data_IF_564144055740
#
_entry.id   IF_564144055740
#
_cell.length_a   1.000
_cell.length_b   1.000
_cell.length_c   1.000
_cell.angle_alpha   90.00
_cell.angle_beta   90.00
_cell.angle_gamma   90.00
#
_symmetry.space_group_name_H-M   'P 1'
#
loop_
_entity.id
_entity.type
_entity.pdbx_description
1 polymer ?
#
# COMPACT_ATOMS: atom_id res chain seq x y z
N UNK A 1 -49.53 -17.82 -59.79
CA UNK A 1 -49.76 -17.26 -58.69
C UNK A 1 -49.81 -18.28 -57.74
N UNK A 2 -50.47 -19.11 -57.37
CA UNK A 2 -50.67 -20.08 -55.93
C UNK A 2 -49.42 -21.17 -55.80
N UNK A 3 -49.07 -21.39 -57.16
CA UNK A 3 -47.31 -22.29 -56.60
C UNK A 3 -46.26 -21.32 -56.05
N UNK A 4 -46.11 -20.22 -56.93
CA UNK A 4 -45.08 -19.14 -56.81
C UNK A 4 -44.99 -18.68 -54.74
N UNK A 5 -46.59 -18.55 -54.33
CA UNK A 5 -46.92 -18.48 -52.97
C UNK A 5 -46.85 -19.71 -51.59
N UNK A 6 -46.12 -21.00 -52.41
CA UNK A 6 -45.96 -22.05 -51.90
C UNK A 6 -44.34 -22.49 -51.54
N UNK A 7 -44.06 -22.13 -53.20
CA UNK A 7 -42.69 -22.15 -52.99
C UNK A 7 -41.53 -21.14 -51.92
N UNK A 8 -42.36 -19.62 -52.12
CA UNK A 8 -41.74 -18.73 -51.31
C UNK A 8 -42.16 -19.08 -49.66
N UNK A 9 -43.22 -19.74 -49.37
CA UNK A 9 -43.27 -20.09 -48.19
C UNK A 9 -42.40 -21.08 -47.51
N UNK A 10 -42.31 -21.88 -47.95
CA UNK A 10 -41.26 -23.18 -47.92
C UNK A 10 -39.69 -22.92 -47.82
N UNK A 11 -39.30 -21.97 -49.14
CA UNK A 11 -38.19 -20.83 -48.63
C UNK A 11 -37.81 -19.66 -47.49
N UNK A 12 -39.05 -18.84 -47.20
CA UNK A 12 -39.05 -18.94 -45.78
C UNK A 12 -39.01 -19.37 -44.01
N UNK A 13 -39.79 -20.80 -44.81
CA UNK A 13 -39.91 -21.55 -43.49
C UNK A 13 -38.58 -22.09 -43.19
N UNK A 14 -37.70 -22.51 -44.31
CA UNK A 14 -36.29 -22.97 -44.19
C UNK A 14 -35.35 -22.04 -43.46
N UNK A 15 -35.27 -20.82 -43.96
CA UNK A 15 -34.76 -19.85 -43.50
C UNK A 15 -34.72 -19.84 -41.93
N UNK A 16 -36.22 -19.60 -41.97
CA UNK A 16 -36.35 -18.97 -40.62
C UNK A 16 -35.69 -20.39 -39.27
N UNK A 17 -35.96 -21.59 -39.72
CA UNK A 17 -35.24 -22.92 -39.13
C UNK A 17 -33.71 -22.59 -39.23
N UNK A 18 -33.29 -22.37 -40.43
CA UNK A 18 -31.46 -22.38 -40.10
C UNK A 18 -31.34 -20.89 -39.03
N UNK A 19 -31.92 -19.44 -38.94
CA UNK A 19 -31.75 -18.77 -38.40
C UNK A 19 -32.05 -19.06 -37.04
N UNK A 20 -33.56 -19.99 -36.55
CA UNK A 20 -33.47 -20.04 -35.31
C UNK A 20 -32.36 -21.44 -35.15
N UNK A 21 -31.49 -21.89 -35.52
CA UNK A 21 -30.45 -23.24 -35.14
C UNK A 21 -28.95 -22.28 -34.92
N UNK A 22 -28.97 -21.12 -35.74
CA UNK A 22 -27.69 -20.14 -35.45
C UNK A 22 -27.98 -19.51 -34.41
N UNK A 23 -29.18 -19.25 -33.77
CA UNK A 23 -29.56 -18.47 -32.40
C UNK A 23 -29.31 -19.12 -31.16
N UNK A 24 -29.21 -20.70 -31.71
CA UNK A 24 -29.25 -21.83 -30.46
C UNK A 24 -27.71 -22.25 -30.21
N UNK A 25 -26.59 -21.39 -30.40
CA UNK A 25 -25.43 -21.66 -29.98
C UNK A 25 -25.22 -20.98 -28.34
N UNK A 26 -26.25 -21.13 -27.96
CA UNK A 26 -25.56 -21.42 -26.50
C UNK A 26 -24.29 -21.62 -26.20
N UNK A 27 -23.45 -21.21 -26.05
CA UNK A 27 -22.05 -21.57 -25.55
C UNK A 27 -21.98 -22.43 -24.19
N UNK A 28 -22.12 -23.04 -23.92
CA UNK A 28 -22.00 -24.14 -22.76
C UNK A 28 -21.57 -23.14 -21.52
N UNK A 29 -22.25 -22.41 -21.06
CA UNK A 29 -21.67 -21.77 -19.55
C UNK A 29 -21.62 -22.99 -18.57
N UNK A 30 -20.15 -23.60 -18.62
CA UNK A 30 -20.04 -24.44 -17.81
C UNK A 30 -19.99 -23.97 -16.60
N UNK A 31 -20.85 -24.61 -15.61
CA UNK A 31 -20.96 -23.79 -14.18
C UNK A 31 -19.57 -23.66 -13.34
N UNK A 32 -19.60 -22.44 -13.10
CA UNK A 32 -18.43 -21.96 -12.41
C UNK A 32 -17.95 -23.18 -11.27
N UNK A 33 -16.94 -23.62 -11.12
CA UNK A 33 -16.14 -24.78 -9.67
C UNK A 33 -15.31 -23.67 -9.51
N UNK A 34 -15.13 -25.05 -8.16
CA UNK A 34 -13.77 -24.70 -7.48
C UNK A 34 -12.38 -25.58 -7.54
N UNK A 35 -11.69 -24.56 -8.60
CA UNK A 35 -10.26 -25.33 -9.12
C UNK A 35 -9.81 -25.71 -8.04
N UNK A 36 -8.63 -27.09 -8.40
CA UNK A 36 -7.48 -27.49 -7.94
C UNK A 36 -6.05 -26.30 -7.58
N UNK A 37 -6.13 -25.99 -6.77
CA UNK A 37 -5.47 -24.48 -6.47
C UNK A 37 -3.97 -25.21 -5.65
N UNK A 38 -3.35 -24.52 -5.85
CA UNK A 38 -2.24 -24.61 -4.61
C UNK A 38 -1.10 -23.37 -4.63
N UNK A 39 -0.85 -23.06 -2.82
CA UNK A 39 -0.01 -22.47 -3.09
C UNK A 39 1.15 -22.38 -3.04
N UNK A 40 2.46 -22.21 -3.91
CA UNK A 40 3.77 -22.41 -4.19
C UNK A 40 4.88 -21.93 -2.97
N UNK A 41 4.46 -20.56 -2.73
CA UNK A 41 5.43 -19.85 -2.01
C UNK A 41 4.12 -19.06 -0.66
N UNK A 42 4.36 -18.76 0.08
CA UNK A 42 4.09 -17.76 1.16
C UNK A 42 4.89 -17.02 1.78
N UNK A 43 4.96 -15.62 1.45
CA UNK A 43 6.02 -14.74 2.35
C UNK A 43 5.33 -13.46 3.05
N UNK A 44 5.94 -13.60 4.17
CA UNK A 44 5.75 -12.02 4.76
C UNK A 44 6.63 -11.21 4.77
N UNK A 45 6.40 -9.86 3.94
CA UNK A 45 7.11 -9.08 3.62
C UNK A 45 7.68 -7.51 3.84
N UNK A 46 8.63 -7.19 4.16
CA UNK A 46 8.06 -5.58 4.38
C UNK A 46 8.05 -4.20 3.56
N UNK A 47 7.65 -3.36 3.81
CA UNK A 47 7.44 -2.36 3.05
C UNK A 47 8.54 -2.10 1.63
N UNK A 48 9.50 -2.42 2.11
CA UNK A 48 10.72 -2.90 0.66
C UNK A 48 10.34 -4.13 -0.65
N UNK A 49 9.48 -5.07 -0.19
CA UNK A 49 9.18 -6.27 -0.74
C UNK A 49 10.14 -7.18 -0.28
N UNK A 50 10.44 -7.01 0.76
CA UNK A 50 12.18 -7.85 1.18
C UNK A 50 11.26 -8.60 2.28
N UNK A 51 11.60 -9.80 2.42
CA UNK A 51 10.70 -11.17 3.29
C UNK A 51 11.47 -10.77 4.56
N UNK A 52 10.89 -11.00 5.34
CA UNK A 52 10.99 -10.63 7.33
C UNK A 52 11.01 -11.81 8.04
N UNK A 53 12.35 -11.38 8.70
CA UNK A 53 12.08 -12.65 10.07
C UNK A 53 11.60 -12.14 11.17
N UNK A 54 11.66 -10.91 11.59
CA UNK A 54 10.78 -10.08 12.50
C UNK A 54 10.29 -9.10 12.00
N UNK A 55 8.94 -8.83 13.20
CA UNK A 55 7.65 -7.77 13.00
C UNK A 55 7.75 -7.01 14.31
N UNK A 56 7.64 -5.59 14.55
CA UNK A 56 6.75 -5.29 15.39
C UNK A 56 5.35 -5.75 15.65
N UNK A 57 4.52 -5.27 16.77
CA UNK A 57 3.44 -6.31 17.24
C UNK A 57 2.52 -5.28 16.73
N UNK A 58 2.53 -3.65 16.55
CA UNK A 58 1.59 -2.92 15.58
C UNK A 58 2.00 -3.18 14.45
N UNK A 59 3.24 -3.23 13.94
CA UNK A 59 3.64 -3.30 12.77
C UNK A 59 2.85 -3.32 11.18
N UNK A 60 2.36 -2.99 10.29
CA UNK A 60 1.84 -4.00 8.60
C UNK A 60 3.34 -4.17 8.21
N UNK A 61 2.39 -5.23 7.37
CA UNK A 61 3.22 -6.19 6.45
C UNK A 61 2.34 -6.37 5.54
N UNK A 62 3.43 -6.37 4.23
CA UNK A 62 2.53 -7.05 2.63
C UNK A 62 3.08 -8.70 3.22
N UNK A 63 1.67 -9.19 2.70
CA UNK A 63 1.57 -10.54 2.35
C UNK A 63 1.41 -11.03 1.32
N UNK A 64 2.78 -11.79 0.67
CA UNK A 64 2.62 -12.20 -0.30
C UNK A 64 2.54 -13.83 -0.91
N UNK A 65 1.55 -14.25 -1.97
CA UNK A 65 1.87 -15.75 -2.42
C UNK A 65 2.01 -15.77 -3.72
N UNK A 66 2.27 -16.85 -3.71
CA UNK A 66 2.30 -17.48 -5.05
C UNK A 66 1.09 -18.68 -5.19
N UNK A 67 0.68 -18.52 -6.35
CA UNK A 67 -0.25 -19.47 -6.56
C UNK A 67 -0.16 -20.54 -7.99
N UNK A 68 -0.69 -21.42 -8.14
CA UNK A 68 -1.23 -22.58 -9.06
C UNK A 68 -2.25 -23.08 -9.43
N UNK A 69 -2.43 -22.98 -10.84
CA UNK A 69 -3.90 -23.90 -10.93
C UNK A 69 -3.43 -24.91 -12.25
N UNK A 70 -3.09 -26.14 -11.86
CA UNK A 70 -3.15 -27.14 -12.91
C UNK A 70 -4.24 -27.52 -14.07
N UNK A 71 -5.23 -27.19 -13.60
CA UNK A 71 -6.66 -27.64 -14.69
C UNK A 71 -6.28 -26.77 -15.56
N UNK A 72 -7.36 -26.78 -16.51
CA UNK A 72 -8.43 -26.10 -17.48
C UNK A 72 -8.71 -25.01 -16.55
N UNK A 73 -9.09 -23.82 -16.81
CA UNK A 73 -9.96 -22.29 -16.53
C UNK A 73 -11.02 -22.34 -17.36
N UNK A 74 -12.10 -22.23 -17.11
CA UNK A 74 -13.30 -21.61 -17.37
C UNK A 74 -13.45 -20.38 -16.52
N UNK A 75 -14.59 -19.49 -17.87
CA UNK A 75 -15.29 -18.51 -17.29
C UNK A 75 -15.78 -18.66 -15.49
N UNK A 76 -15.69 -18.00 -14.74
CA UNK A 76 -16.52 -18.32 -13.22
C UNK A 76 -15.82 -19.47 -12.20
N UNK A 77 -14.77 -19.75 -12.89
CA UNK A 77 -13.84 -20.84 -11.55
C UNK A 77 -13.16 -19.91 -11.15
N UNK A 78 -13.23 -20.55 -9.59
CA UNK A 78 -12.60 -20.28 -8.47
C UNK A 78 -11.85 -21.06 -7.48
N UNK A 79 -11.05 -20.02 -6.66
CA UNK A 79 -10.50 -21.02 -5.18
C UNK A 79 -10.68 -19.88 -4.61
N UNK A 80 -10.56 -20.73 -3.42
CA UNK A 80 -10.07 -20.05 -1.89
C UNK A 80 -8.67 -20.09 -0.92
N UNK A 81 -8.58 -19.00 -0.38
CA UNK A 81 -6.87 -19.17 0.43
C UNK A 81 -7.97 -18.44 1.92
N UNK A 82 -7.69 -19.43 2.87
CA UNK A 82 -7.48 -18.82 4.26
C UNK A 82 -6.84 -18.14 5.12
N UNK A 83 -7.10 -17.26 5.20
CA UNK A 83 -6.20 -15.94 5.85
C UNK A 83 -6.42 -16.03 6.90
N UNK A 84 -5.55 -17.01 7.79
CA UNK A 84 -5.27 -17.84 9.22
C UNK A 84 -5.51 -16.61 10.44
N UNK A 85 -6.14 -16.36 11.17
CA UNK A 85 -6.76 -15.53 12.35
C UNK A 85 -5.06 -15.04 13.23
N UNK A 86 -4.03 -15.22 13.03
CA UNK A 86 -3.72 -14.48 13.66
C UNK A 86 -2.72 -12.99 12.84
N UNK A 87 -3.57 -12.73 11.73
CA UNK A 87 -3.54 -12.17 11.01
C UNK A 87 -5.14 -10.81 11.03
N UNK A 88 -4.75 -9.29 10.72
CA UNK A 88 -6.06 -8.48 11.67
C UNK A 88 -5.93 -7.53 9.82
N UNK A 89 -6.97 -7.98 8.93
CA UNK A 89 -7.20 -7.26 7.72
C UNK A 89 -8.69 -6.20 7.79
N UNK A 90 -9.23 -5.49 9.28
CA UNK A 90 -10.13 -4.78 9.45
C UNK A 90 -9.94 -3.45 9.47
N UNK A 91 -8.29 -2.82 9.29
CA UNK A 91 -7.81 -1.80 9.43
C UNK A 91 -8.12 -1.28 8.04
N UNK A 92 -8.33 0.48 7.85
CA UNK A 92 -8.24 0.96 6.67
C UNK A 92 -6.99 0.82 6.08
N UNK A 93 -5.93 0.69 6.65
CA UNK A 93 -4.53 0.54 5.94
C UNK A 93 -4.09 -0.84 5.15
N UNK A 94 -5.14 -1.72 5.71
CA UNK A 94 -5.04 -3.34 4.73
C UNK A 94 -5.61 -3.14 3.64
N UNK A 95 -6.58 -1.90 3.21
CA UNK A 95 -7.23 -2.30 2.10
C UNK A 95 -6.50 -1.86 0.57
N UNK A 96 -6.60 -1.82 -0.60
CA UNK A 96 -8.23 -2.42 -0.69
C UNK A 96 -8.36 -3.89 -0.92
N UNK A 97 -9.03 -4.11 -0.28
CA UNK A 97 -9.93 -5.79 -0.03
C UNK A 97 -10.19 -6.68 -1.29
N UNK A 98 -10.68 -5.98 -2.32
CA UNK A 98 -10.99 -6.40 -3.62
C UNK A 98 -10.17 -6.07 -4.65
N UNK A 99 -9.36 -6.73 -5.57
CA UNK A 99 -8.54 -6.03 -6.59
C UNK A 99 -8.50 -7.31 -7.96
N UNK A 100 -7.66 -6.28 -8.50
CA UNK A 100 -7.76 -7.27 -10.17
C UNK A 100 -6.68 -8.23 -10.08
N UNK A 101 -6.44 -9.30 -10.67
CA UNK A 101 -5.40 -10.05 -11.16
C UNK A 101 -4.92 -10.09 -12.35
N UNK A 102 -4.03 -9.23 -12.89
CA UNK A 102 -3.56 -8.91 -14.15
C UNK A 102 -2.75 -10.25 -14.97
N UNK A 103 -2.79 -10.15 -16.46
CA UNK A 103 -1.92 -10.48 -16.92
C UNK A 103 -0.37 -9.79 -17.44
N UNK A 104 0.32 -10.28 -17.82
CA UNK A 104 1.92 -9.26 -18.83
C UNK A 104 1.18 -7.95 -19.30
N UNK A 105 0.19 -8.05 -20.09
CA UNK A 105 -0.69 -7.41 -20.47
C UNK A 105 -1.33 -6.00 -20.19
N UNK A 106 -1.45 -6.31 -18.99
CA UNK A 106 -2.58 -5.48 -17.80
C UNK A 106 -3.62 -6.00 -17.63
N UNK A 107 -4.07 -7.14 -18.56
CA UNK A 107 -5.43 -7.34 -18.79
C UNK A 107 -6.37 -8.23 -17.90
N UNK A 108 -7.38 -7.56 -17.01
CA UNK A 108 -7.90 -8.50 -15.67
C UNK A 108 -8.10 -10.14 -16.23
N UNK A 109 -7.51 -10.79 -15.56
CA UNK A 109 -7.77 -12.28 -15.46
C UNK A 109 -8.60 -12.85 -14.71
N UNK A 110 -8.43 -12.70 -13.39
CA UNK A 110 -9.49 -12.25 -12.20
C UNK A 110 -9.55 -11.51 -11.62
N UNK A 111 -10.54 -11.49 -10.64
CA UNK A 111 -11.12 -11.10 -9.53
C UNK A 111 -10.49 -11.23 -7.83
N UNK A 112 -10.11 -11.34 -6.88
CA UNK A 112 -9.23 -11.39 -5.74
C UNK A 112 -10.20 -10.90 -4.74
N UNK A 113 -10.83 -11.11 -3.75
CA UNK A 113 -11.80 -10.48 -2.68
C UNK A 113 -11.36 -10.84 -1.74
N UNK A 114 -11.22 -9.88 -0.38
CA UNK A 114 -11.03 -11.15 0.93
C UNK A 114 -12.27 -10.21 1.77
N UNK A 115 -12.51 -11.32 2.42
CA UNK A 115 -13.71 -11.40 3.19
C UNK A 115 -13.29 -11.34 4.53
N UNK A 116 -12.52 -10.18 5.25
CA UNK A 116 -11.78 -10.31 6.64
C UNK A 116 -13.36 -10.52 8.01
N UNK A 117 -12.75 -11.28 8.90
CA UNK A 117 -13.12 -11.39 10.32
C UNK A 117 -12.34 -10.47 11.19
N UNK A 118 -13.17 -10.44 12.19
CA UNK A 118 -12.84 -9.30 13.55
C UNK A 118 -12.02 -10.00 14.06
N UNK A 119 -10.99 -9.07 14.31
CA UNK A 119 -9.86 -9.81 15.53
C UNK A 119 -10.07 -9.86 16.46
N UNK A 120 -10.17 -11.17 17.11
CA UNK A 120 -10.73 -11.80 18.71
C UNK A 120 -9.68 -12.67 18.98
N UNK A 121 -9.55 -12.47 20.27
CA UNK A 121 -8.91 -14.21 21.08
C UNK A 121 -9.34 -15.22 20.31
N UNK A 122 -10.58 -15.73 19.63
CA UNK A 122 -10.75 -17.12 19.27
C UNK A 122 -10.86 -16.80 17.57
N UNK A 123 -10.56 -15.85 16.88
CA UNK A 123 -11.14 -15.89 15.43
C UNK A 123 -10.45 -14.58 14.98
N UNK A 124 -10.58 -14.13 13.83
CA UNK A 124 -9.59 -13.31 12.91
C UNK A 124 -9.77 -13.62 11.73
N UNK A 125 -8.65 -12.75 11.06
CA UNK A 125 -8.22 -13.40 9.79
C UNK A 125 -9.27 -13.26 8.54
N UNK A 126 -9.77 -14.50 7.80
CA UNK A 126 -10.52 -14.16 6.74
C UNK A 126 -10.36 -15.40 5.65
N UNK A 127 -11.47 -14.75 4.41
CA UNK A 127 -11.25 -15.62 3.16
C UNK A 127 -10.93 -14.92 1.88
N UNK A 128 -9.35 -15.07 1.26
CA UNK A 128 -9.63 -14.47 0.25
C UNK A 128 -10.07 -15.02 -0.95
N UNK A 129 -10.72 -15.01 -2.30
CA UNK A 129 -11.91 -15.74 -3.16
C UNK A 129 -11.40 -15.35 -4.26
N UNK A 130 -10.43 -15.80 -4.78
CA UNK A 130 -10.16 -15.44 -6.58
C UNK A 130 -10.96 -15.78 -7.35
N UNK A 131 -11.91 -15.15 -8.66
CA UNK A 131 -12.77 -15.45 -9.20
C UNK A 131 -12.38 -15.31 -11.13
N UNK A 132 -11.48 -16.03 -11.56
CA UNK A 132 -11.70 -16.37 -13.22
C UNK A 132 -12.48 -15.53 -14.10
N UNK A 133 -12.86 -14.89 -14.65
CA UNK A 133 -13.30 -14.08 -15.85
C UNK A 133 -12.99 -14.53 -17.16
N UNK A 134 -13.95 -14.20 -18.22
CA UNK A 134 -13.82 -14.35 -19.57
C UNK A 134 -12.68 -14.21 -19.93
N UNK A 135 -11.46 -14.01 -19.59
CA UNK A 135 -10.08 -13.54 -19.92
C UNK A 135 -9.23 -14.95 -19.72
N UNK A 136 -9.57 -16.10 -19.01
CA UNK A 136 -9.16 -16.90 -18.34
C UNK A 136 -9.65 -18.00 -18.91
N UNK A 137 -10.70 -18.43 -19.95
CA UNK A 137 -11.24 -19.35 -20.83
C UNK A 137 -10.25 -20.03 -21.30
N UNK A 138 -10.00 -21.29 -21.07
CA UNK A 138 -9.10 -22.19 -22.02
C UNK A 138 -7.31 -22.40 -20.85
N UNK A 139 -7.66 -21.18 -20.49
CA UNK A 139 -5.96 -21.20 -20.01
C UNK A 139 -5.56 -22.76 -18.97
N UNK A 140 -4.61 -23.05 -19.50
CA UNK A 140 -4.17 -24.32 -18.84
C UNK A 140 -2.89 -23.89 -17.98
N UNK A 141 -2.85 -24.59 -16.62
CA UNK A 141 -1.52 -24.29 -15.82
C UNK A 141 -1.10 -22.99 -15.41
N UNK A 142 -2.05 -22.12 -15.07
CA UNK A 142 -2.32 -20.91 -14.90
C UNK A 142 -1.57 -20.42 -13.17
N UNK A 143 -0.75 -19.54 -13.57
CA UNK A 143 -0.22 -19.39 -12.06
C UNK A 143 0.10 -17.85 -11.83
N UNK A 144 0.94 -17.42 -11.08
CA UNK A 144 0.67 -16.22 -10.94
C UNK A 144 0.95 -15.62 -9.02
N UNK A 145 0.73 -14.33 -8.30
CA UNK A 145 0.91 -13.93 -7.34
C UNK A 145 -0.09 -13.09 -7.01
N UNK A 146 -0.08 -13.45 -5.51
CA UNK A 146 -1.46 -12.33 -4.69
C UNK A 146 -0.37 -11.62 -3.76
N UNK A 147 -0.61 -10.22 -3.39
CA UNK A 147 -0.09 -9.53 -2.20
C UNK A 147 -1.33 -8.56 -1.96
N UNK A 148 -1.06 -8.44 -0.32
CA UNK A 148 -2.27 -7.67 0.46
C UNK A 148 -1.27 -7.57 1.64
N UNK A 149 -1.95 -6.14 2.33
CA UNK A 149 -1.63 -5.85 3.67
C UNK A 149 -1.99 -6.55 4.62
N UNK A 150 -1.53 -6.57 5.49
CA UNK A 150 -1.97 -7.23 7.03
C UNK A 150 -1.40 -6.53 8.26
N UNK A 151 -1.60 -6.77 9.51
CA UNK A 151 -1.08 -6.19 10.78
C UNK A 151 -1.48 -7.82 11.36
N UNK A 152 -0.64 -7.70 12.58
CA UNK A 152 -0.90 -9.41 13.37
C UNK A 152 -2.19 -8.96 14.05
N UNK A 153 -3.09 -9.81 14.48
CA UNK A 153 -4.21 -9.74 15.52
C UNK A 153 -3.61 -9.84 16.69
N UNK A 154 -3.02 -8.82 17.89
CA UNK A 154 -2.22 -8.87 18.92
C UNK A 154 -3.03 -9.80 19.55
N UNK A 155 -4.34 -10.29 19.54
CA UNK A 155 -4.67 -11.21 20.44
C UNK A 155 -4.67 -12.88 20.15
N UNK A 156 -4.25 -12.67 19.10
CA UNK A 156 -2.94 -14.61 18.49
C UNK A 156 -1.70 -14.65 19.00
N UNK A 157 -1.27 -13.81 18.34
CA UNK A 157 0.25 -13.60 18.01
C UNK A 157 1.13 -12.98 19.57
N UNK A 158 2.08 -13.86 19.98
CA UNK A 158 2.72 -14.06 21.10
C UNK A 158 4.41 -12.88 21.07
N UNK A 159 4.13 -11.66 21.40
CA UNK A 159 5.35 -10.72 21.26
C UNK A 159 6.46 -11.62 22.41
N UNK A 160 7.83 -11.13 21.64
CA UNK A 160 8.81 -11.61 22.05
C UNK A 160 8.76 -13.66 21.39
N UNK A 161 8.70 -14.14 20.55
CA UNK A 161 8.54 -15.33 20.52
C UNK A 161 8.42 -15.45 18.87
N UNK A 162 8.26 -16.46 18.68
CA UNK A 162 8.49 -16.98 16.71
C UNK A 162 7.03 -17.41 16.66
N UNK A 163 5.97 -17.06 15.69
CA UNK A 163 4.47 -16.96 15.33
C UNK A 163 4.73 -17.99 14.16
N UNK A 164 3.32 -18.62 14.45
CA UNK A 164 3.12 -19.52 12.72
C UNK A 164 2.02 -19.20 12.34
N UNK A 165 2.28 -18.71 10.67
CA UNK A 165 1.11 -18.22 9.68
C UNK A 165 0.83 -19.03 9.21
N UNK A 166 -0.48 -20.03 9.05
CA UNK A 166 -0.83 -20.73 8.41
C UNK A 166 -1.71 -20.54 7.24
N UNK A 167 -1.47 -20.48 6.10
CA UNK A 167 -2.58 -20.30 5.04
C UNK A 167 -3.27 -21.62 4.25
N UNK A 168 -4.42 -21.75 4.10
CA UNK A 168 -4.72 -23.08 3.52
C UNK A 168 -5.23 -22.69 2.04
N UNK A 169 -5.39 -23.44 1.43
CA UNK A 169 -6.11 -23.54 0.14
C UNK A 169 -7.32 -24.19 0.32
N UNK A 170 -8.43 -23.70 -0.43
CA UNK A 170 -9.45 -24.32 -0.37
C UNK A 170 -9.95 -25.34 1.09
N UNK A 171 -9.49 -24.96 1.81
CA UNK A 171 -9.65 -26.08 3.17
C UNK A 171 -9.13 -26.46 3.68
N UNK A 172 -7.59 -26.94 3.01
CA UNK A 172 -6.91 -28.04 2.88
C UNK A 172 -5.13 -27.43 2.90
N UNK A 173 -4.57 -28.69 3.78
CA UNK A 173 -3.16 -27.76 4.36
C UNK A 173 -2.51 -28.63 3.45
N UNK A 174 -2.56 -29.52 2.69
CA UNK A 174 -1.61 -30.25 2.01
C UNK A 174 -1.75 -29.47 0.31
N UNK A 175 -2.45 -28.37 0.13
CA UNK A 175 -2.37 -27.18 -0.70
C UNK A 175 -1.57 -26.11 -0.54
N UNK A 176 -0.77 -25.92 0.36
CA UNK A 176 -0.30 -25.01 0.91
C UNK A 176 1.37 -25.47 1.60
N UNK A 177 2.44 -24.51 1.34
CA UNK A 177 3.67 -24.67 1.75
C UNK A 177 3.38 -24.85 3.77
N UNK A 178 4.53 -25.32 4.11
CA UNK A 178 4.43 -25.02 5.59
C UNK A 178 4.12 -23.93 6.14
N UNK A 179 3.73 -23.50 7.09
CA UNK A 179 3.45 -22.32 8.06
C UNK A 179 4.69 -21.26 7.68
N UNK A 180 4.90 -20.19 7.49
CA UNK A 180 5.54 -19.31 7.95
C UNK A 180 5.50 -18.68 9.17
N UNK A 181 6.69 -18.57 9.50
CA UNK A 181 7.45 -18.76 10.78
C UNK A 181 8.05 -16.86 10.98
N UNK A 182 7.51 -16.32 11.95
CA UNK A 182 7.51 -14.88 12.16
C UNK A 182 7.56 -14.47 13.72
N UNK A 183 9.11 -13.78 13.78
CA UNK A 183 9.00 -12.84 15.64
C UNK A 183 8.17 -12.19 15.60
N UNK A 184 7.63 -12.11 16.63
CA UNK A 184 6.66 -10.23 16.70
C UNK A 184 7.62 -9.95 17.80
N UNK A 185 7.88 -8.74 17.52
CA UNK A 185 8.60 -8.15 18.76
C UNK A 185 7.61 -7.10 19.39
N UNK A 186 8.24 -6.67 20.98
CA UNK A 186 7.41 -5.37 20.95
C UNK A 186 7.26 -4.27 20.39
N UNK A 187 6.25 -3.16 20.35
CA UNK A 187 6.59 -1.71 19.56
C UNK A 187 7.65 -1.09 20.00
N UNK A 188 8.21 0.11 19.50
CA UNK A 188 9.54 0.60 19.72
C UNK A 188 8.84 1.78 20.98
N UNK A 189 9.28 1.54 22.37
CA UNK A 189 9.29 2.52 23.14
C UNK A 189 10.12 4.08 22.98
N UNK A 190 8.90 4.55 22.96
CA UNK A 190 9.37 6.25 22.83
C UNK A 190 10.08 6.68 23.79
N UNK A 191 11.24 7.38 23.97
CA UNK A 191 11.66 8.18 25.13
C UNK A 191 11.13 9.00 25.86
N UNK A 192 11.07 9.30 26.54
CA UNK A 192 10.21 10.44 27.61
C UNK A 192 10.93 11.99 27.27
N UNK A 193 12.37 11.98 26.89
CA UNK A 193 13.34 12.97 26.50
C UNK A 193 13.28 13.35 25.04
N UNK A 194 12.49 13.08 24.26
CA UNK A 194 12.25 13.14 22.93
C UNK A 194 12.10 14.32 22.57
N UNK A 195 13.25 14.78 21.77
CA UNK A 195 12.90 16.01 21.32
C UNK A 195 12.01 16.47 20.25
N UNK A 196 12.25 15.43 19.33
CA UNK A 196 11.43 15.54 17.77
C UNK A 196 10.92 14.30 17.30
N UNK A 197 10.00 13.88 16.85
CA UNK A 197 9.75 12.56 16.30
C UNK A 197 8.75 12.72 15.14
N UNK A 198 8.53 12.46 14.00
CA UNK A 198 7.96 12.10 12.65
C UNK A 198 7.37 10.82 12.84
N UNK A 199 6.12 11.29 12.01
CA UNK A 199 5.24 9.58 11.57
C UNK A 199 4.72 10.26 10.45
N UNK A 200 4.38 9.21 9.33
CA UNK A 200 3.67 9.51 8.41
C UNK A 200 1.84 9.09 9.06
N UNK A 201 0.65 9.88 8.94
CA UNK A 201 -0.59 9.51 8.77
C UNK A 201 -1.17 8.53 7.81
N UNK A 202 -2.26 8.22 8.31
CA UNK A 202 -2.61 7.01 7.35
C UNK A 202 -3.28 7.21 6.34
N UNK A 203 -2.66 7.17 5.00
CA UNK A 203 -3.99 7.18 3.91
C UNK A 203 -5.13 7.60 3.85
N UNK A 204 -6.28 8.66 3.42
CA UNK A 204 -7.20 8.73 3.86
C UNK A 204 -7.75 8.30 2.01
N UNK A 205 -7.37 7.27 1.58
CA UNK A 205 -7.58 6.77 0.75
C UNK A 205 -7.40 7.74 -0.81
N UNK A 206 -6.09 8.87 -0.64
CA UNK A 206 -5.88 9.58 -1.70
C UNK A 206 -4.54 9.04 -1.71
N UNK A 207 -4.07 8.45 -2.73
CA UNK A 207 -2.28 8.39 -3.36
C UNK A 207 -1.95 9.22 -3.87
N UNK A 208 -2.30 10.66 -4.19
CA UNK A 208 -1.54 11.51 -4.51
C UNK A 208 -1.15 12.52 -3.68
N UNK A 209 -1.50 12.49 -2.23
CA UNK A 209 -0.86 13.28 -0.92
C UNK A 209 -0.24 12.42 -0.13
N UNK A 210 0.55 12.87 0.79
CA UNK A 210 0.73 11.83 1.74
C UNK A 210 1.28 12.95 3.01
N UNK A 211 0.59 12.29 3.84
CA UNK A 211 0.03 13.08 5.49
C UNK A 211 0.86 12.68 6.35
N UNK A 212 1.31 13.85 7.23
CA UNK A 212 2.51 13.62 7.73
C UNK A 212 2.32 14.13 9.28
N UNK A 213 2.89 14.09 10.10
CA UNK A 213 2.44 14.27 11.73
C UNK A 213 4.08 14.02 12.57
N UNK A 214 4.15 15.76 13.09
CA UNK A 214 5.82 15.37 14.01
C UNK A 214 5.12 15.92 15.61
N UNK A 215 5.72 15.30 16.17
CA UNK A 215 5.95 15.65 18.20
C UNK A 215 7.06 16.55 17.82
N UNK A 216 6.79 17.48 18.34
CA UNK A 216 8.16 19.08 18.55
C UNK A 216 8.06 19.22 19.85
N UNK A 217 9.47 19.24 20.93
CA UNK A 217 9.35 19.47 22.17
C UNK A 217 8.70 18.32 23.07
N UNK A 218 8.79 16.94 22.72
CA UNK A 218 7.91 16.18 23.55
C UNK A 218 8.93 16.17 25.03
N UNK A 219 10.04 16.23 24.82
CA UNK A 219 10.97 16.00 26.49
C UNK A 219 10.93 17.56 27.38
N UNK A 220 10.01 18.75 26.94
CA UNK A 220 10.21 20.08 27.34
C UNK A 220 10.89 21.03 27.72
N UNK A 221 12.07 20.42 26.91
CA UNK A 221 13.53 21.30 27.10
C UNK A 221 13.41 22.56 26.85
N UNK A 222 13.43 23.67 27.51
CA UNK A 222 13.85 24.78 27.89
C UNK A 222 14.82 25.99 26.36
N UNK A 223 13.94 25.25 25.28
CA UNK A 223 14.74 25.51 23.62
C UNK A 223 15.09 27.34 23.34
N UNK A 224 15.81 27.89 22.89
CA UNK A 224 16.05 28.75 22.15
C UNK A 224 16.64 28.62 20.53
N UNK A 225 15.98 29.57 19.88
CA UNK A 225 16.31 29.79 18.08
C UNK A 225 15.87 28.51 17.53
N UNK A 226 15.01 27.86 17.86
CA UNK A 226 14.66 26.62 17.21
C UNK A 226 14.35 26.54 15.97
N UNK A 227 14.94 25.75 15.22
CA UNK A 227 14.33 25.56 13.48
C UNK A 227 14.67 24.23 13.00
N UNK A 228 13.50 23.91 12.59
CA UNK A 228 13.33 22.45 12.05
C UNK A 228 13.54 22.51 10.18
N UNK A 229 14.53 21.76 9.86
CA UNK A 229 14.69 21.83 8.44
C UNK A 229 13.92 19.87 8.55
N UNK A 230 12.95 19.80 7.47
CA UNK A 230 12.68 18.96 6.65
C UNK A 230 12.57 18.54 5.11
N UNK A 231 12.81 17.64 4.80
CA UNK A 231 13.04 17.25 3.81
C UNK A 231 12.86 15.88 2.94
N UNK A 232 12.23 15.52 1.75
CA UNK A 232 11.38 14.84 0.94
C UNK A 232 12.62 14.02 0.24
N UNK A 233 12.62 12.83 1.04
CA UNK A 233 14.25 11.99 0.48
C UNK A 233 14.12 11.65 -0.66
N UNK A 234 12.95 11.18 -0.85
CA UNK A 234 12.51 10.41 -2.47
C UNK A 234 12.41 11.39 -3.54
N UNK A 235 12.18 12.37 -3.88
CA UNK A 235 12.28 13.95 -3.90
C UNK A 235 10.75 12.97 -5.34
N UNK A 236 9.69 12.36 -4.58
CA UNK A 236 8.75 12.59 -5.57
C UNK A 236 7.29 12.86 -5.19
N UNK A 237 7.42 14.31 -4.61
CA UNK A 237 6.20 15.27 -4.13
C UNK A 237 7.03 16.72 -3.71
N UNK A 238 6.29 17.05 -3.24
CA UNK A 238 6.74 18.96 -3.06
C UNK A 238 5.64 19.19 -2.06
N UNK A 239 6.69 19.97 -1.02
CA UNK A 239 5.38 20.66 -0.06
C UNK A 239 4.49 21.75 -0.58
N UNK A 240 3.16 22.13 0.21
CA UNK A 240 1.97 22.65 -0.43
C UNK A 240 2.71 24.28 -0.08
N UNK A 241 2.10 25.06 -0.17
CA UNK A 241 2.60 26.58 0.32
C UNK A 241 1.48 26.92 1.45
N UNK A 242 2.29 27.01 3.08
CA UNK A 242 1.39 27.05 4.20
C UNK A 242 0.17 28.29 4.00
N UNK A 243 -0.83 27.85 4.47
CA UNK A 243 -2.08 28.49 4.91
C UNK A 243 -2.20 29.35 5.90
N UNK A 244 -3.25 30.54 6.04
CA UNK A 244 -3.35 30.60 7.35
C UNK A 244 -4.11 29.84 8.28
N UNK A 245 -3.88 30.16 9.75
CA UNK A 245 -4.21 29.53 10.93
C UNK A 245 -5.33 28.34 10.42
N UNK A 246 -6.90 29.48 9.98
CA UNK A 246 -7.96 28.88 10.39
C UNK A 246 -8.44 27.94 8.88
N UNK A 247 -7.32 28.32 7.73
CA UNK A 247 -7.67 27.40 6.64
C UNK A 247 -7.15 26.01 6.98
N UNK A 248 -5.22 26.08 7.28
CA UNK A 248 -4.89 25.21 7.69
C UNK A 248 -5.17 24.40 8.50
N UNK A 249 -6.05 24.14 9.35
CA UNK A 249 -7.08 23.44 9.62
C UNK A 249 -8.07 22.60 9.31
N UNK A 250 -8.18 22.56 7.54
CA UNK A 250 -8.59 21.49 6.95
C UNK A 250 -7.70 21.39 5.60
N UNK A 251 -7.19 22.03 5.13
CA UNK A 251 -6.01 21.70 4.07
C UNK A 251 -4.83 20.75 4.95
N UNK A 252 -4.87 20.74 5.92
CA UNK A 252 -3.42 20.35 6.36
C UNK A 252 -2.39 20.41 5.69
N UNK A 253 -1.77 21.97 4.93
CA UNK A 253 -1.21 22.23 4.60
C UNK A 253 0.46 22.42 5.71
N UNK A 254 0.48 22.87 6.15
CA UNK A 254 0.88 23.49 7.66
C UNK A 254 -0.03 23.68 9.02
N UNK A 255 -0.60 22.81 9.93
CA UNK A 255 -1.15 22.77 10.87
C UNK A 255 -0.63 22.29 12.19
N UNK A 256 -0.05 23.85 12.67
CA UNK A 256 0.98 23.90 13.49
C UNK A 256 0.03 24.10 15.22
N UNK A 257 0.08 23.31 16.22
CA UNK A 257 -0.42 23.40 17.41
C UNK A 257 0.38 23.33 18.52
N UNK A 258 0.18 24.31 19.72
CA UNK A 258 0.27 24.36 20.94
C UNK A 258 0.26 23.05 21.34
N UNK A 259 0.80 22.24 22.43
CA UNK A 259 0.36 21.18 23.05
C UNK A 259 1.10 20.66 24.09
N UNK A 260 0.72 20.07 25.19
CA UNK A 260 1.57 19.73 26.24
C UNK A 260 1.83 17.99 26.26
N UNK A 261 2.88 17.75 26.63
CA UNK A 261 3.27 16.54 26.63
C UNK A 261 2.99 15.16 27.69
N UNK A 262 2.59 14.61 28.12
CA UNK A 262 2.47 13.72 29.35
C UNK A 262 3.84 12.94 29.16
N UNK A 263 3.83 11.63 30.01
CA UNK A 263 4.94 11.17 30.20
C UNK A 263 4.93 10.01 29.14
N UNK A 264 4.19 9.72 28.04
CA UNK A 264 4.24 9.33 27.14
C UNK A 264 4.35 10.00 25.68
N UNK A 265 5.71 10.81 25.62
CA UNK A 265 5.27 11.85 23.94
C UNK A 265 5.36 11.14 23.08
N UNK A 266 4.25 10.21 22.56
CA UNK A 266 4.08 9.43 21.68
C UNK A 266 2.77 10.82 20.62
N UNK A 267 1.68 10.76 22.18
CA UNK A 267 0.74 11.97 21.10
C UNK A 267 0.65 12.44 22.44
N UNK A 268 -0.14 13.98 22.05
CA UNK A 268 -0.26 14.79 23.49
C UNK A 268 -1.42 14.81 24.46
N UNK A 269 -1.25 14.70 25.56
CA UNK A 269 -1.99 14.76 26.65
C UNK A 269 -3.30 15.75 26.23
N UNK A 270 -2.59 17.08 26.37
CA UNK A 270 -3.29 18.18 26.01
C UNK A 270 -3.27 19.15 24.56
N UNK A 271 -4.45 19.24 23.66
CA UNK A 271 -4.21 19.83 22.55
C UNK A 271 -5.02 21.51 23.12
N UNK A 272 -3.76 22.44 23.43
CA UNK A 272 -4.06 23.71 23.37
C UNK A 272 -4.56 24.27 22.56
N UNK A 273 -5.30 25.41 22.68
CA UNK A 273 -6.08 26.20 21.87
C UNK A 273 -5.65 27.39 20.80
N UNK A 274 -4.10 27.05 20.77
CA UNK A 274 -3.31 27.80 20.15
C UNK A 274 -3.17 27.43 18.58
N UNK A 275 -3.28 27.55 17.51
CA UNK A 275 -2.82 27.38 15.97
C UNK A 275 -1.85 28.80 15.80
N UNK A 276 -0.96 27.93 15.84
CA UNK A 276 0.27 29.27 15.04
C UNK A 276 0.02 29.21 13.64
N UNK A 277 0.54 30.58 12.93
CA UNK A 277 0.34 31.22 11.90
C UNK A 277 1.61 30.71 11.28
N UNK A 278 1.98 30.12 10.21
CA UNK A 278 3.39 29.95 10.46
C UNK A 278 3.83 30.19 8.86
N UNK A 279 2.89 31.07 8.02
CA UNK A 279 3.25 31.27 7.27
C UNK A 279 4.34 32.33 6.63
N UNK A 280 4.68 32.80 7.74
CA UNK A 280 6.20 33.95 7.35
C UNK A 280 7.20 33.10 8.51
N UNK A 281 6.98 31.93 9.03
CA UNK A 281 8.09 30.88 9.73
C UNK A 281 8.59 29.65 8.81
N UNK A 282 7.97 29.87 7.39
CA UNK A 282 8.19 28.55 6.55
C UNK A 282 9.16 29.62 5.49
N UNK A 283 10.10 28.75 4.83
CA UNK A 283 11.13 28.85 4.11
C UNK A 283 11.63 27.63 3.25
N UNK A 284 10.94 27.69 2.02
CA UNK A 284 11.19 26.82 0.90
C UNK A 284 12.67 26.63 0.64
N UNK A 285 13.14 25.14 0.17
CA UNK A 285 14.28 25.46 -1.12
C UNK A 285 13.50 25.84 -2.16
N UNK A 286 14.49 25.71 -3.16
CA UNK A 286 14.03 26.58 -4.65
C UNK A 286 12.89 25.62 -5.39
N UNK A 287 12.94 23.90 -5.27
CA UNK A 287 11.97 23.27 -5.53
C UNK A 287 10.80 22.92 -4.76
N UNK A 288 10.86 23.14 -3.44
CA UNK A 288 9.70 22.72 -2.56
C UNK A 288 9.98 21.22 -2.12
N UNK A 289 11.71 20.53 -2.23
CA UNK A 289 11.71 19.23 -1.39
C UNK A 289 12.15 19.57 0.30
N UNK A 290 12.58 20.93 0.14
CA UNK A 290 12.51 20.80 1.72
C UNK A 290 12.30 22.07 2.18
N UNK A 291 11.72 21.73 3.53
CA UNK A 291 11.56 23.39 4.33
C UNK A 291 12.18 23.74 5.54
N UNK A 292 12.28 24.78 5.93
CA UNK A 292 12.55 25.31 7.58
C UNK A 292 11.57 25.94 8.05
N UNK A 293 11.54 25.18 9.05
CA UNK A 293 10.29 26.35 10.28
C UNK A 293 11.20 26.90 11.19
N UNK A 294 10.82 28.30 11.38
CA UNK A 294 11.79 28.63 12.04
C UNK A 294 11.03 29.05 13.37
N UNK A 295 10.72 28.23 14.76
CA UNK A 295 10.20 28.23 15.94
C UNK A 295 10.62 29.65 16.39
N UNK A 296 11.76 29.97 16.85
CA UNK A 296 12.31 30.90 17.80
C UNK A 296 12.54 30.33 18.68
N UNK A 297 12.16 31.71 20.23
CA UNK A 297 12.46 30.69 21.44
C UNK A 297 11.12 30.49 21.90
N UNK A 298 10.99 29.09 22.11
CA UNK A 298 9.81 28.30 22.25
C UNK A 298 10.13 27.90 23.82
N UNK A 299 10.69 28.10 24.81
CA UNK A 299 11.01 27.65 26.04
C UNK A 299 10.47 26.31 26.77
N UNK A 300 9.74 26.30 27.37
CA UNK A 300 9.62 24.53 27.60
C UNK A 300 7.96 23.71 26.56
N UNK A 301 7.70 24.86 25.49
CA UNK A 301 6.44 24.74 25.23
C UNK A 301 6.48 23.58 23.79
N UNK A 302 5.60 22.61 24.07
CA UNK A 302 5.84 21.82 22.84
C UNK A 302 5.04 21.83 21.71
N UNK A 303 4.90 21.70 20.56
CA UNK A 303 4.15 21.61 19.65
C UNK A 303 3.71 20.54 18.81
N UNK A 304 2.68 20.43 17.96
CA UNK A 304 2.24 19.47 16.87
C UNK A 304 1.57 20.05 15.86
N UNK A 305 3.20 19.71 14.76
CA UNK A 305 2.59 20.14 13.40
C UNK A 305 2.21 18.66 12.58
N UNK A 306 0.67 18.94 11.69
CA UNK A 306 0.27 17.89 10.71
C UNK A 306 0.71 18.87 9.62
N UNK A 307 0.69 18.12 8.17
CA UNK A 307 1.35 18.52 7.23
C UNK A 307 1.23 17.76 6.05
N UNK A 308 0.60 18.04 4.75
CA UNK A 308 0.72 17.54 3.96
C UNK A 308 1.82 17.69 2.62
N UNK A 309 2.51 16.88 2.24
CA UNK A 309 3.02 17.03 0.59
C UNK A 309 2.34 15.95 -0.52
N UNK A 310 2.61 17.07 -1.89
CA UNK A 310 2.21 16.07 -2.62
C UNK A 310 2.71 14.60 -2.89
N UNK A 311 2.33 13.52 -3.17
CA UNK A 311 3.01 12.40 -3.99
C UNK A 311 2.63 12.18 -5.13
N UNK A 312 3.85 12.34 -5.80
CA UNK A 312 4.00 12.27 -7.80
C UNK A 312 3.97 10.82 -8.24
N UNK A 313 3.47 10.76 -9.76
CA UNK A 313 4.86 10.05 -10.69
C UNK A 313 3.86 8.31 -9.86
N UNK A 314 2.54 8.74 -9.62
CA UNK A 314 2.22 7.36 -8.92
C UNK A 314 2.66 6.64 -7.97
N UNK A 315 3.66 6.96 -7.32
CA UNK A 315 4.40 6.44 -6.26
C UNK A 315 3.73 6.22 -5.10
N UNK A 316 3.69 5.14 -4.73
CA UNK A 316 2.85 4.81 -3.13
C UNK A 316 4.04 4.58 -2.08
N UNK A 317 4.96 5.56 -2.16
CA UNK A 317 5.53 5.25 -1.21
C UNK A 317 7.04 7.06 -1.36
N UNK A 318 6.61 7.35 -0.32
CA UNK A 318 7.41 8.87 0.01
C UNK A 318 8.14 8.85 1.62
N UNK A 319 9.53 8.89 1.40
CA UNK A 319 10.22 9.06 2.42
C UNK A 319 10.77 10.53 3.29
N UNK A 320 10.51 11.00 4.19
CA UNK A 320 10.69 12.20 4.83
C UNK A 320 11.27 12.51 5.92
N UNK A 321 12.42 13.67 6.54
CA UNK A 321 13.12 13.41 7.09
C UNK A 321 13.21 14.60 7.93
N UNK A 322 13.35 14.85 9.00
CA UNK A 322 13.33 16.36 9.87
C UNK A 322 14.61 16.39 10.75
N UNK A 323 15.50 17.53 10.97
CA UNK A 323 16.32 17.79 11.65
C UNK A 323 15.78 18.82 12.73
N UNK A 324 15.92 18.71 13.87
CA UNK A 324 15.68 20.19 14.98
C UNK A 324 16.93 20.73 15.28
N UNK A 325 17.06 21.81 15.23
CA UNK A 325 18.38 22.43 15.96
C UNK A 325 17.84 23.70 17.11
N UNK A 326 18.44 23.60 17.91
CA UNK A 326 18.42 24.66 19.18
C UNK A 326 19.95 25.80 19.20
N UNK A 327 19.68 26.85 19.33
CA UNK A 327 20.65 27.48 19.72
C UNK A 327 21.88 28.09 21.33
N UNK A 328 20.67 27.32 21.88
CA UNK A 328 21.11 27.27 23.64
C UNK A 328 21.73 26.21 24.10
N UNK A 329 21.30 24.79 23.39
CA UNK A 329 21.49 23.40 23.39
C UNK A 329 22.12 22.84 22.64
N UNK A 330 23.69 22.08 22.78
CA UNK A 330 24.07 20.85 22.21
C UNK A 330 23.31 19.29 22.41
N UNK A 331 22.40 18.82 21.71
CA UNK A 331 21.91 17.51 21.63
C UNK A 331 23.19 16.58 22.00
N UNK A 332 22.83 15.72 22.83
CA UNK A 332 23.83 14.66 22.71
C UNK A 332 23.52 13.83 22.10
N UNK A 333 22.56 13.26 21.35
CA UNK A 333 22.56 12.77 20.24
C UNK A 333 21.81 13.70 19.18
N UNK A 334 21.74 13.57 17.65
CA UNK A 334 21.44 14.75 16.51
C UNK A 334 19.79 14.55 16.78
N UNK A 335 18.97 15.82 16.78
CA UNK A 335 17.73 15.87 17.15
C UNK A 335 17.12 15.69 16.12
N UNK A 336 17.38 14.18 15.03
CA UNK A 336 16.44 13.83 13.73
C UNK A 336 15.77 12.80 13.75
N UNK A 337 14.85 12.58 12.63
CA UNK A 337 13.85 11.82 12.49
C UNK A 337 13.15 11.49 11.15
N UNK A 338 13.14 10.17 10.84
CA UNK A 338 12.96 10.12 9.62
C UNK A 338 11.33 9.54 9.81
N UNK A 339 10.61 9.74 8.72
CA UNK A 339 8.68 8.99 8.30
C UNK A 339 9.21 8.44 7.04
N UNK A 340 8.48 7.22 6.91
CA UNK A 340 7.67 6.91 5.47
C UNK A 340 6.38 7.11 5.59
N UNK A 341 5.73 7.59 4.53
CA UNK A 341 4.41 7.28 3.82
C UNK A 341 4.36 6.20 3.03
N UNK A 342 3.37 5.54 2.87
CA UNK A 342 3.12 4.41 2.09
C UNK A 342 1.65 4.23 1.62
N UNK A 343 0.97 4.58 0.72
CA UNK A 343 -0.09 4.28 -0.08
C UNK A 343 -0.02 2.89 -0.39
N UNK A 344 -1.09 1.89 0.79
CA UNK A 344 -0.91 0.67 0.51
C UNK A 344 -1.89 -0.05 -0.79
N UNK A 345 -1.14 -1.25 -1.31
CA UNK A 345 -1.82 -1.77 -2.58
C UNK A 345 -1.89 -3.52 -2.02
N UNK A 346 -3.11 -3.55 -2.51
CA UNK A 346 -2.94 -4.91 -2.91
C UNK A 346 -3.58 -5.46 -4.47
N UNK A 347 -3.47 -6.45 -5.15
CA UNK A 347 -2.84 -6.87 -6.20
C UNK A 347 -1.94 -8.26 -6.50
N UNK A 348 -2.05 -8.46 -7.81
CA UNK A 348 -0.88 -9.64 -8.22
C UNK A 348 -1.19 -9.70 -10.05
N UNK A 349 -0.37 -11.02 -10.28
CA UNK A 349 -1.08 -11.14 -11.18
C UNK A 349 -1.17 -12.65 -11.78
N UNK A 350 -1.48 -12.70 -12.84
CA UNK A 350 -1.86 -13.96 -13.91
C UNK A 350 -1.58 -14.30 -14.77
N UNK A 351 -0.57 -15.43 -15.10
CA UNK A 351 0.50 -15.77 -15.96
C UNK A 351 1.30 -14.75 -15.99
N UNK A 352 2.93 -15.89 -15.73
CA UNK A 352 4.32 -15.33 -15.70
C UNK A 352 4.81 -14.36 -14.40
N UNK A 353 5.97 -14.91 -13.79
CA UNK A 353 6.41 -14.26 -12.71
C UNK A 353 6.65 -12.48 -12.91
N UNK A 354 6.02 -12.20 -12.24
CA UNK A 354 5.66 -11.14 -11.91
C UNK A 354 7.15 -9.89 -11.25
N UNK A 355 7.56 -11.38 -10.44
CA UNK A 355 8.58 -10.54 -9.64
C UNK A 355 10.03 -9.74 -9.73
N UNK A 356 10.05 -9.48 -11.19
CA UNK A 356 11.71 -8.91 -11.84
C UNK A 356 10.70 -7.34 -12.71
N UNK A 357 10.12 -7.03 -12.23
CA UNK A 357 9.70 -5.32 -12.66
C UNK A 357 10.33 -3.78 -12.75
N UNK A 358 11.50 -3.56 -12.79
CA UNK A 358 12.20 -2.45 -12.82
C UNK A 358 11.11 -1.31 -13.61
N UNK A 359 10.65 -0.20 -12.68
CA UNK A 359 10.32 1.03 -12.79
C UNK A 359 11.22 2.14 -12.93
N UNK A 360 11.43 2.73 -14.37
CA UNK A 360 12.79 3.55 -14.57
C UNK A 360 12.33 4.92 -15.22
N UNK A 361 12.68 5.90 -14.18
CA UNK A 361 11.85 7.23 -14.94
C UNK A 361 13.29 8.09 -15.00
N UNK A 362 13.25 9.14 -16.00
CA UNK A 362 13.87 10.13 -16.47
C UNK A 362 13.65 11.11 -15.91
N UNK A 363 13.89 12.23 -15.10
CA UNK A 363 13.57 13.42 -15.05
C UNK A 363 14.73 14.45 -15.56
N UNK A 364 14.47 15.67 -15.92
CA UNK A 364 15.35 16.49 -15.81
C UNK A 364 16.23 17.36 -14.78
N UNK A 365 17.11 16.93 -15.13
CA UNK A 365 18.15 16.95 -13.83
C UNK A 365 18.64 18.86 -13.63
N UNK A 366 17.93 19.52 -14.42
CA UNK A 366 18.13 21.58 -14.71
C UNK A 366 17.06 21.41 -13.77
N UNK A 367 15.92 21.43 -14.85
CA UNK A 367 14.46 21.70 -13.77
C UNK A 367 13.90 21.41 -12.60
N UNK A 368 14.09 20.20 -12.86
CA UNK A 368 13.50 18.87 -11.82
C UNK A 368 12.08 18.86 -12.08
N UNK A 369 11.65 19.67 -13.13
CA UNK A 369 10.15 19.80 -13.64
C UNK A 369 9.30 18.42 -13.90
N UNK A 370 8.54 17.89 -12.93
CA UNK A 370 7.88 16.60 -13.14
C UNK A 370 7.37 16.21 -14.25
N UNK A 371 7.84 16.55 -15.49
CA UNK A 371 7.78 16.44 -16.36
C UNK A 371 8.68 15.24 -17.48
N UNK A 372 8.03 14.04 -17.32
CA UNK A 372 8.87 13.17 -18.36
C UNK A 372 9.44 13.51 -19.30
N UNK A 373 11.09 13.02 -19.42
CA UNK A 373 11.50 13.30 -21.13
C UNK A 373 11.20 12.20 -22.24
N UNK A 374 10.51 13.15 -22.74
CA UNK A 374 9.97 11.93 -24.11
C UNK A 374 11.31 11.18 -24.78
N UNK A 375 10.99 9.77 -25.28
CA UNK A 375 12.05 9.13 -26.21
C UNK A 375 12.95 8.62 -25.46
N UNK A 376 13.51 8.68 -24.36
CA UNK A 376 14.71 7.80 -23.64
C UNK A 376 14.17 6.65 -24.14
N UNK A 377 15.40 6.09 -24.13
CA UNK A 377 15.73 4.44 -23.81
C UNK A 377 16.13 4.07 -22.97
N UNK A 378 16.02 3.07 -22.42
CA UNK A 378 17.45 1.86 -20.99
C UNK A 378 17.40 1.14 -21.85
N UNK A 379 18.70 0.42 -21.59
CA UNK A 379 18.99 -0.92 -21.16
C UNK A 379 19.18 -1.08 -20.38
N UNK A 380 18.56 -2.42 -19.85
CA UNK A 380 18.96 -2.87 -18.43
C UNK A 380 19.70 -4.14 -18.41
N UNK A 381 20.89 -4.09 -18.05
CA UNK A 381 21.46 -5.14 -18.05
C UNK A 381 21.90 -6.41 -16.96
N UNK A 382 21.98 -7.59 -16.91
CA UNK A 382 21.28 -8.30 -15.90
C UNK A 382 23.15 -8.82 -15.78
N UNK A 383 23.69 -8.60 -14.56
CA UNK A 383 25.21 -8.53 -14.09
C UNK A 383 25.75 -9.92 -14.40
N UNK A 384 25.00 -11.04 -13.57
CA UNK A 384 25.40 -12.54 -13.58
C UNK A 384 24.74 -13.27 -14.81
N UNK A 385 24.74 -12.87 -15.99
CA UNK A 385 24.80 -13.34 -17.20
C UNK A 385 24.92 -12.33 -18.32
N UNK A 386 24.78 -11.30 -18.27
CA UNK A 386 25.00 -10.08 -18.96
C UNK A 386 24.00 -10.05 -19.72
N UNK A 387 22.88 -10.25 -19.89
CA UNK A 387 21.42 -10.14 -20.87
C UNK A 387 20.95 -9.20 -20.56
N UNK A 388 20.49 -8.02 -22.06
CA UNK A 388 20.32 -6.97 -21.70
C UNK A 388 18.53 -6.65 -22.56
N UNK A 389 18.24 -6.08 -21.77
CA UNK A 389 16.61 -6.00 -21.93
C UNK A 389 16.58 -4.52 -22.71
N UNK A 390 16.45 -4.10 -23.65
CA UNK A 390 15.85 -2.87 -24.11
C UNK A 390 14.47 -2.15 -23.94
#
# INVERSE_FOLDING_TARGET
MKQIKRVLKAVCSIWLCVLLAVFSYQVPVLAAVEVDAQLTAVELRDHSGVAMTEQTKGGYFQVHLEWNVPSTLHQGDFFNITVPPELDLTTQDTHPLTFALKDEDENEIAEATITPEAPTSSGGGGNLKVVFNSAAEGKTNASGNIHFQAKFNENKVQVNQENSIPFLVNGRTDRSPGDTKIKVIPDAVIPPDRVIAKSAKLPNGIYTEARWQMAINGGKMNLKGVKITDTILTRNGTYFDPDDAVTAANSMHFYLRKVTYGSNPQVPDTWNDGVVDVRSMVTFDANKHSFTLDLGDIGTQGYWLEYKTSVLYGDNKQKNFAELTATNVTFANPAVTEGTWQYNTSGGGATENLANRLKIRKIDAVTDDLIPIPGAKFSVKRNSDGTEYT
#
